data_IF_715702835190
#
_entry.id   IF_715702835190
#
_cell.length_a   1.000
_cell.length_b   1.000
_cell.length_c   1.000
_cell.angle_alpha   90.00
_cell.angle_beta   90.00
_cell.angle_gamma   90.00
#
_symmetry.space_group_name_H-M   'P 1'
#
loop_
_entity.id
_entity.type
_entity.pdbx_description
1 polymer ?
#
# COMPACT_ATOMS: atom_id res chain seq x y z
N UNK A 1 -8.25 4.34 3.70
CA UNK A 1 -8.64 5.61 2.98
C UNK A 1 -7.64 6.36 2.21
N UNK A 2 -6.61 7.17 3.16
CA UNK A 2 -5.67 7.69 2.23
C UNK A 2 -4.87 7.25 1.03
N UNK A 3 -4.32 5.96 1.04
CA UNK A 3 -4.53 5.20 -0.26
C UNK A 3 -5.15 5.26 -1.37
N UNK A 4 -6.52 4.90 -1.59
CA UNK A 4 -7.36 4.54 -2.34
C UNK A 4 -7.40 5.87 -3.33
N UNK A 5 -7.29 7.71 -2.68
CA UNK A 5 -7.69 9.17 -2.81
C UNK A 5 -6.44 9.41 -3.62
N UNK A 6 -5.11 9.10 -3.04
CA UNK A 6 -3.73 9.06 -4.05
C UNK A 6 -4.15 8.29 -5.26
N UNK A 7 -4.58 6.86 -5.09
CA UNK A 7 -4.50 6.28 -6.27
C UNK A 7 -5.33 6.95 -7.31
N UNK A 8 -6.25 6.76 -6.95
CA UNK A 8 -7.22 7.68 -7.84
C UNK A 8 -7.00 8.83 -8.45
N UNK A 9 -6.43 9.90 -7.96
CA UNK A 9 -5.51 10.58 -8.58
C UNK A 9 -4.22 10.30 -9.06
N UNK A 10 -3.19 9.14 -8.90
CA UNK A 10 -2.75 8.76 -10.09
C UNK A 10 -2.90 8.34 -11.06
N UNK A 11 -4.18 7.28 -11.50
CA UNK A 11 -5.19 6.61 -11.90
C UNK A 11 -5.32 7.82 -13.49
N UNK A 12 -5.85 8.65 -12.39
CA UNK A 12 -6.31 9.98 -13.24
C UNK A 12 -5.41 10.68 -14.47
N UNK A 13 -4.09 10.68 -14.08
CA UNK A 13 -3.29 11.41 -14.84
C UNK A 13 -2.31 10.43 -15.79
N UNK A 14 -1.83 8.70 -14.85
CA UNK A 14 -1.03 7.92 -15.73
C UNK A 14 -1.94 6.57 -16.34
N UNK A 15 -2.77 6.70 -16.19
CA UNK A 15 -3.79 5.23 -16.60
C UNK A 15 -5.31 5.62 -16.34
N UNK A 16 -6.25 6.56 -17.49
CA UNK A 16 -7.55 6.95 -16.71
C UNK A 16 -8.34 6.07 -17.42
N UNK A 17 -7.77 4.52 -18.44
CA UNK A 17 -8.22 3.15 -18.97
C UNK A 17 -8.55 2.47 -17.70
N UNK A 18 -7.85 2.25 -16.70
CA UNK A 18 -8.18 1.68 -15.78
C UNK A 18 -9.11 1.62 -14.90
N UNK A 19 -10.56 1.11 -14.15
CA UNK A 19 -11.57 1.38 -13.57
C UNK A 19 -11.45 2.06 -12.31
N UNK A 20 -12.16 2.90 -12.10
CA UNK A 20 -12.43 3.96 -10.60
C UNK A 20 -12.39 2.70 -9.51
N UNK A 21 -13.68 2.03 -10.30
CA UNK A 21 -13.65 0.62 -9.41
C UNK A 21 -12.75 -0.69 -9.08
N UNK A 22 -11.79 -0.51 -9.60
CA UNK A 22 -10.71 -1.66 -9.68
C UNK A 22 -9.86 -0.52 -8.65
N UNK A 23 -9.33 0.54 -9.25
CA UNK A 23 -8.68 1.37 -7.83
C UNK A 23 -9.37 2.06 -6.66
N UNK A 24 -10.85 1.61 -6.56
CA UNK A 24 -11.30 1.56 -4.97
C UNK A 24 -11.44 0.15 -4.46
N UNK A 25 -11.49 -0.84 -5.04
CA UNK A 25 -11.01 -1.81 -4.56
C UNK A 25 -10.01 -1.94 -4.04
N UNK A 26 -8.94 -2.22 -5.04
CA UNK A 26 -7.25 -2.76 -4.48
C UNK A 26 -6.84 -1.57 -3.39
N UNK A 27 -7.32 -0.27 -3.36
CA UNK A 27 -6.94 0.85 -2.83
C UNK A 27 -7.49 1.09 -1.18
N UNK A 28 -8.66 0.47 -1.04
CA UNK A 28 -9.63 0.31 0.31
C UNK A 28 -8.61 -1.33 0.71
N UNK A 29 -8.70 -2.43 0.02
CA UNK A 29 -8.72 -3.88 0.65
C UNK A 29 -7.17 -4.24 0.60
N UNK A 30 -6.02 -3.66 0.12
CA UNK A 30 -4.75 -4.39 -0.41
C UNK A 30 -4.02 -4.67 1.14
N UNK A 31 -4.39 -3.98 2.30
CA UNK A 31 -3.67 -4.32 3.75
C UNK A 31 -5.03 -4.73 4.32
N UNK A 32 -5.87 -5.32 4.04
CA UNK A 32 -6.81 -5.61 5.12
C UNK A 32 -6.49 -6.59 6.09
N UNK A 33 -5.54 -7.58 5.66
CA UNK A 33 -4.67 -8.63 6.30
C UNK A 33 -4.03 -8.38 7.59
N UNK A 34 -3.94 -6.89 7.41
CA UNK A 34 -3.61 -6.32 8.79
C UNK A 34 -4.41 -6.61 10.22
N UNK A 35 -5.94 -6.80 10.12
CA UNK A 35 -7.15 -7.53 11.09
C UNK A 35 -6.85 -8.99 11.54
N UNK A 36 -5.96 -9.51 10.52
CA UNK A 36 -6.05 -10.80 11.15
C UNK A 36 -7.22 -11.79 10.69
N UNK A 37 -7.56 -12.73 11.15
CA UNK A 37 -8.89 -13.68 11.08
C UNK A 37 -10.26 -13.19 11.52
N UNK A 38 -11.22 -14.16 11.65
CA UNK A 38 -12.36 -13.73 12.49
C UNK A 38 -11.98 -14.46 14.34
N UNK A 39 -12.15 -13.77 14.87
CA UNK A 39 -12.04 -14.17 16.43
C UNK A 39 -10.49 -14.36 16.51
N UNK A 40 -9.15 -13.97 15.55
CA UNK A 40 -8.20 -14.34 15.85
C UNK A 40 -7.09 -13.08 14.69
N UNK A 41 -7.02 -11.99 15.72
CA UNK A 41 -6.82 -10.45 15.49
C UNK A 41 -5.36 -10.92 15.00
N UNK A 42 -4.37 -9.95 14.36
CA UNK A 42 -3.30 -10.19 13.74
C UNK A 42 -2.38 -9.91 14.82
N UNK A 43 -2.49 -8.77 15.83
CA UNK A 43 -1.53 -7.92 16.79
C UNK A 43 -2.79 -7.97 18.14
N UNK A 44 -1.86 -8.20 19.12
CA UNK A 44 -2.22 -8.25 20.30
C UNK A 44 -1.93 -6.71 21.19
N UNK A 45 -2.69 -6.21 21.82
CA UNK A 45 -1.91 -5.21 22.86
C UNK A 45 -0.76 -5.70 23.44
N UNK A 46 0.28 -5.01 23.41
CA UNK A 46 1.71 -5.44 24.03
C UNK A 46 1.46 -4.94 25.30
N UNK A 47 1.60 -6.44 26.63
CA UNK A 47 1.70 -6.41 28.14
C UNK A 47 3.09 -5.81 28.58
N UNK A 48 3.76 -5.37 27.89
CA UNK A 48 5.58 -5.20 28.58
C UNK A 48 5.52 -4.15 28.66
N UNK A 49 5.66 -3.55 29.66
CA UNK A 49 5.81 -1.92 29.89
C UNK A 49 6.94 -1.30 29.48
N UNK A 50 7.94 -2.44 29.73
CA UNK A 50 9.52 -2.04 29.38
C UNK A 50 9.69 -1.88 27.64
N UNK A 51 9.23 -2.55 27.03
CA UNK A 51 9.19 -2.79 25.70
C UNK A 51 8.14 -1.27 25.01
N UNK A 52 6.92 -1.20 25.77
CA UNK A 52 6.24 0.02 25.12
C UNK A 52 6.84 1.26 25.55
N UNK A 53 7.42 1.30 26.61
CA UNK A 53 8.26 2.97 27.26
C UNK A 53 9.58 3.08 26.47
N UNK A 54 10.20 2.03 26.01
CA UNK A 54 11.30 2.40 25.55
C UNK A 54 11.82 1.79 24.44
N UNK A 55 10.71 1.15 23.41
CA UNK A 55 10.93 0.76 22.09
C UNK A 55 9.36 1.38 21.31
N UNK A 56 8.74 1.79 21.68
CA UNK A 56 7.19 2.32 20.97
C UNK A 56 6.63 0.99 20.80
N UNK A 57 6.97 -0.01 21.28
CA UNK A 57 6.25 -1.42 20.71
C UNK A 57 5.22 -1.36 21.18
N UNK A 58 3.98 -1.23 20.74
CA UNK A 58 2.32 -0.83 22.07
C UNK A 58 1.28 -1.90 20.92
N UNK A 59 2.08 -2.60 20.25
CA UNK A 59 1.33 -4.05 19.40
C UNK A 59 2.28 -5.38 19.93
N UNK A 60 2.15 -6.47 19.84
CA UNK A 60 3.00 -7.59 19.75
C UNK A 60 2.24 -8.62 18.54
N UNK A 61 2.75 -9.42 18.05
CA UNK A 61 2.05 -10.63 17.18
C UNK A 61 1.49 -11.55 17.80
N UNK A 62 0.48 -11.98 17.37
CA UNK A 62 -1.11 -13.10 18.23
C UNK A 62 -0.06 -14.40 17.52
N UNK A 63 0.39 -15.11 19.09
CA UNK A 63 0.50 -16.33 18.79
C UNK A 63 0.05 -17.49 18.29
N UNK A 64 -1.69 -16.80 18.21
CA UNK A 64 -2.46 -18.36 18.08
C UNK A 64 -2.72 -17.77 16.89
N UNK A 65 -2.23 -16.79 15.79
CA UNK A 65 -2.51 -16.98 14.71
C UNK A 65 -2.10 -17.64 13.58
N UNK A 66 -2.50 -18.16 12.41
CA UNK A 66 -2.18 -18.64 11.59
C UNK A 66 -1.24 -17.80 10.49
N UNK A 67 0.15 -18.12 11.04
CA UNK A 67 0.90 -17.84 9.87
C UNK A 67 0.90 -17.14 8.52
N UNK A 68 0.80 -16.05 8.40
CA UNK A 68 0.83 -15.77 6.44
C UNK A 68 1.16 -14.68 6.16
N UNK A 69 1.93 -14.61 4.90
CA UNK A 69 2.52 -12.85 4.74
C UNK A 69 0.76 -12.17 4.60
N UNK A 70 1.17 -10.83 4.70
CA UNK A 70 0.17 -9.70 4.66
C UNK A 70 -0.67 -9.69 3.15
N UNK A 71 0.03 -9.34 2.81
CA UNK A 71 -0.95 -9.86 1.55
C UNK A 71 -1.50 -10.75 0.81
N UNK A 72 -0.92 -11.80 0.69
CA UNK A 72 -1.58 -13.31 0.67
C UNK A 72 -2.83 -13.58 1.61
N UNK A 73 -2.91 -13.24 3.45
CA UNK A 73 -4.40 -13.03 3.96
C UNK A 73 -5.08 -12.00 3.34
N UNK A 74 -4.82 -11.02 3.18
CA UNK A 74 -5.70 -9.92 2.37
C UNK A 74 -6.07 -10.61 1.58
N UNK A 75 -5.50 -10.73 0.05
CA UNK A 75 -6.02 -11.78 -0.78
C UNK A 75 -7.23 -13.25 -0.88
N UNK A 76 -6.55 -13.57 0.63
CA UNK A 76 -7.74 -14.71 1.25
C UNK A 76 -8.47 -14.10 1.53
N UNK A 77 -8.43 -13.21 2.14
CA UNK A 77 -9.61 -12.85 2.94
C UNK A 77 -10.75 -12.08 1.50
N UNK A 78 -10.44 -11.52 0.80
CA UNK A 78 -11.26 -10.51 -0.33
C UNK A 78 -11.82 -11.75 -0.82
N UNK A 79 -10.90 -12.42 -1.88
CA UNK A 79 -11.39 -13.53 -2.49
C UNK A 79 -12.83 -14.54 -1.91
N UNK A 80 -13.15 -14.58 -0.73
CA UNK A 80 -14.28 -15.53 -0.13
C UNK A 80 -15.50 -14.30 -0.28
N UNK A 81 -15.18 -13.07 -1.02
CA UNK A 81 -16.61 -12.24 -0.56
C UNK A 81 -16.81 -11.60 -1.96
N UNK A 82 -15.74 -11.18 -2.89
CA UNK A 82 -15.71 -10.04 -3.56
C UNK A 82 -15.11 -10.80 -4.75
N UNK A 83 -15.48 -11.13 -6.29
CA UNK A 83 -15.31 -11.51 -7.22
C UNK A 83 -13.70 -10.61 -7.79
N UNK A 84 -12.35 -11.08 -7.49
CA UNK A 84 -11.72 -10.39 -7.85
C UNK A 84 -10.93 -10.70 -9.60
N UNK A 85 -10.44 -9.51 -10.60
CA UNK A 85 -9.85 -9.78 -11.72
C UNK A 85 -8.67 -10.28 -11.54
N UNK A 86 -7.81 -10.74 -12.03
CA UNK A 86 -6.43 -11.04 -12.24
C UNK A 86 -5.46 -9.89 -11.61
N UNK A 87 -5.71 -9.04 -12.72
CA UNK A 87 -4.90 -7.85 -11.90
C UNK A 87 -5.28 -7.18 -10.53
N UNK A 88 -6.63 -7.08 -10.52
CA UNK A 88 -7.05 -6.63 -8.69
C UNK A 88 -5.74 -7.65 -7.86
N UNK A 89 -5.92 -9.20 -8.45
CA UNK A 89 -5.64 -10.10 -7.32
C UNK A 89 -4.32 -10.39 -7.57
N UNK A 90 -3.56 -9.66 -8.58
CA UNK A 90 -1.58 -9.52 -8.74
C UNK A 90 -1.47 -7.89 -7.56
N UNK A 91 -2.26 -7.03 -7.97
CA UNK A 91 -2.47 -5.73 -7.48
C UNK A 91 -2.44 -5.92 -5.72
N UNK A 92 -3.39 -6.66 -5.29
CA UNK A 92 -3.23 -6.77 -3.76
C UNK A 92 -1.90 -7.78 -3.31
N UNK A 93 -1.86 -8.88 -3.24
CA UNK A 93 -1.08 -9.69 -3.07
C UNK A 93 0.55 -9.31 -3.26
N UNK A 94 0.78 -8.28 -4.22
CA UNK A 94 2.23 -7.85 -4.99
C UNK A 94 2.51 -5.99 -4.43
N UNK A 95 1.00 -5.30 -3.82
CA UNK A 95 1.21 -3.80 -3.46
C UNK A 95 2.59 -2.99 -2.90
N UNK A 96 3.15 -4.27 -1.87
CA UNK A 96 4.63 -3.49 -1.71
C UNK A 96 5.35 -3.85 -2.32
N UNK A 97 5.31 -3.88 -3.43
CA UNK A 97 6.35 -4.10 -4.62
C UNK A 97 7.85 -4.50 -4.25
N UNK A 98 8.63 -4.56 -4.89
CA UNK A 98 10.01 -5.40 -5.08
C UNK A 98 11.33 -5.38 -3.74
N UNK A 99 10.55 -4.23 -2.75
CA UNK A 99 10.79 -4.38 -1.58
C UNK A 99 10.99 -5.67 -0.50
N UNK A 100 9.88 -6.84 -1.10
CA UNK A 100 9.36 -7.95 -0.80
C UNK A 100 10.20 -9.12 -1.29
N UNK A 101 10.64 -10.14 -0.89
CA UNK A 101 11.23 -10.96 -1.26
C UNK A 101 10.45 -12.05 -2.12
N UNK A 102 9.09 -12.04 -1.24
CA UNK A 102 8.14 -13.14 -2.38
C UNK A 102 7.37 -11.98 -3.77
N UNK A 103 7.52 -11.06 -3.80
CA UNK A 103 6.98 -9.76 -4.64
C UNK A 103 7.98 -10.47 -6.22
N UNK A 104 8.95 -11.22 -5.84
CA UNK A 104 10.07 -11.35 -7.65
C UNK A 104 9.34 -11.63 -8.34
N UNK A 105 8.34 -12.69 -7.86
CA UNK A 105 8.15 -13.27 -9.05
C UNK A 105 7.10 -13.00 -10.40
N UNK A 106 6.85 -11.12 -9.81
CA UNK A 106 6.15 -10.85 -10.95
C UNK A 106 6.99 -9.44 -11.42
N UNK A 107 8.41 -9.74 -10.93
CA UNK A 107 9.45 -8.57 -11.38
C UNK A 107 9.10 -8.27 -12.63
N UNK A 108 9.14 -6.99 -13.42
CA UNK A 108 9.24 -6.92 -14.99
C UNK A 108 7.87 -6.94 -15.51
N UNK A 109 6.58 -7.50 -14.66
CA UNK A 109 5.29 -8.28 -15.27
C UNK A 109 4.67 -7.76 -14.26
N UNK A 110 4.69 -6.74 -13.73
CA UNK A 110 3.48 -5.64 -13.15
C UNK A 110 2.76 -5.27 -13.74
N UNK A 111 0.98 -5.22 -13.36
CA UNK A 111 0.05 -4.90 -13.91
C UNK A 111 0.40 -3.39 -14.02
N UNK A 112 -0.64 -2.50 -14.33
CA UNK A 112 -0.19 -1.51 -13.95
C UNK A 112 -1.05 -0.79 -12.74
N UNK A 113 -2.22 -1.04 -12.82
CA UNK A 113 -2.81 -1.60 -11.47
C UNK A 113 -1.89 -1.48 -9.88
N UNK A 114 -0.98 -2.52 -10.21
CA UNK A 114 -0.13 -3.09 -9.29
C UNK A 114 0.95 -2.06 -8.89
N UNK A 115 1.73 -1.71 -9.97
CA UNK A 115 2.60 -0.34 -9.81
C UNK A 115 1.87 0.89 -9.40
N UNK A 116 0.72 1.23 -9.61
CA UNK A 116 -0.21 2.41 -9.16
C UNK A 116 -0.39 2.50 -7.76
N UNK A 117 -1.06 0.93 -7.31
CA UNK A 117 -1.30 1.11 -6.18
C UNK A 117 -0.11 0.63 -5.18
N UNK A 118 1.34 0.18 -5.34
CA UNK A 118 2.43 0.22 -4.64
C UNK A 118 2.68 2.13 -4.69
N UNK A 119 2.76 2.90 -5.64
CA UNK A 119 3.32 3.91 -5.79
C UNK A 119 2.67 5.04 -4.34
N UNK A 120 0.94 4.50 -4.86
CA UNK A 120 0.12 5.51 -4.46
C UNK A 120 0.28 4.85 -2.96
N UNK A 121 0.26 3.59 -2.23
CA UNK A 121 0.59 3.05 -0.83
C UNK A 121 1.91 3.98 -0.07
N UNK A 122 2.82 3.71 -1.04
CA UNK A 122 4.31 4.03 -0.58
C UNK A 122 4.16 5.41 -0.36
N UNK A 123 3.70 6.25 -0.93
CA UNK A 123 3.70 7.52 -1.03
C UNK A 123 2.45 8.30 0.21
N UNK A 124 1.79 7.45 0.15
CA UNK A 124 0.64 8.20 0.59
C UNK A 124 1.22 7.87 2.52
N UNK A 125 2.11 6.65 2.97
CA UNK A 125 2.70 6.06 3.80
C UNK A 125 3.99 7.12 4.86
N UNK A 126 4.57 7.00 3.43
CA UNK A 126 6.08 7.65 3.79
C UNK A 126 5.94 9.37 3.15
N UNK A 127 5.00 10.12 2.70
CA UNK A 127 5.19 11.41 2.28
C UNK A 127 3.79 12.31 2.96
N UNK A 128 2.97 11.47 3.10
CA UNK A 128 1.79 12.30 3.46
C UNK A 128 1.54 12.66 5.57
N UNK A 129 2.28 10.59 5.51
CA UNK A 129 2.07 10.09 7.18
C UNK A 129 3.05 10.38 7.85
N UNK A 130 4.24 9.67 7.45
CA UNK A 130 5.72 9.72 8.13
C UNK A 130 5.89 11.04 7.55
N UNK A 131 5.83 12.12 6.84
CA UNK A 131 6.09 13.25 6.73
C UNK A 131 6.94 13.77 6.05
N UNK A 132 8.04 12.85 5.00
CA UNK A 132 8.95 12.64 4.25
C UNK A 132 9.22 14.83 3.55
N UNK A 133 9.75 15.53 4.00
CA UNK A 133 9.41 16.90 3.28
C UNK A 133 9.67 17.01 2.27
N UNK A 134 9.03 17.45 0.96
CA UNK A 134 9.75 17.73 -0.21
C UNK A 134 10.24 19.05 0.51
N UNK A 135 11.77 18.79 -0.26
CA UNK A 135 12.66 20.27 -0.79
C UNK A 135 12.03 20.96 -1.46
N UNK A 136 11.08 22.19 -1.20
CA UNK A 136 11.17 23.11 -2.27
C UNK A 136 12.12 23.71 -2.68
N UNK A 137 12.60 23.10 -3.99
CA UNK A 137 13.90 23.92 -4.83
C UNK A 137 13.26 24.91 -5.13
N UNK A 138 14.19 26.26 -5.36
CA UNK A 138 13.92 27.40 -5.40
C UNK A 138 14.34 27.08 -7.39
N UNK A 139 12.91 27.10 -8.05
CA UNK A 139 13.00 27.18 -9.12
C UNK A 139 13.54 28.64 -9.71
N UNK A 140 14.62 28.90 -9.74
CA UNK A 140 14.63 30.38 -10.25
C UNK A 140 14.69 30.15 -11.68
N UNK A 141 13.35 30.70 -12.10
CA UNK A 141 13.09 31.05 -13.90
C UNK A 141 14.15 32.04 -14.16
N UNK A 142 15.14 31.46 -14.86
CA UNK A 142 15.35 32.68 -15.73
C UNK A 142 14.91 33.26 -16.65
N UNK A 143 14.20 34.49 -16.21
CA UNK A 143 13.70 34.94 -17.16
C UNK A 143 14.56 36.28 -17.79
N UNK A 144 15.14 35.28 -19.02
CA UNK A 144 15.64 36.24 -20.45
C UNK A 144 14.79 35.67 -21.64
N UNK A 145 14.32 37.01 -22.04
CA UNK A 145 14.09 35.99 -23.79
C UNK A 145 15.46 36.54 -24.51
N UNK A 146 15.57 35.39 -25.21
CA UNK A 146 16.81 35.62 -26.25
C UNK A 146 15.53 36.50 -27.14
N UNK A 147 15.92 37.76 -27.25
CA UNK A 147 15.47 38.61 -29.00
C UNK A 147 16.53 38.25 -29.63
N UNK A 148 15.55 37.76 -31.15
CA UNK A 148 16.49 37.68 -32.18
C UNK A 148 14.79 38.42 -33.21
#
# INVERSE_FOLDING_TARGET
>A
VGVAKTLLRFRQFLAPEISEESCVIVGLLHDIGKIGFFDTPLYLKNDDQWQIRNRNITYKYNPQITHMGLAARSLYLISQYIPLSDAEAQAILYHDGQYIEENKIVAHKEEPLTLLVHWADYWTAHIYEEGRTLKQGEIRVDSTPKAI
#
